data_IF_924134249749
#
_entry.id   IF_924134249749
#
_cell.length_a   1.000
_cell.length_b   1.000
_cell.length_c   1.000
_cell.angle_alpha   90.00
_cell.angle_beta   90.00
_cell.angle_gamma   90.00
#
_symmetry.space_group_name_H-M   'P 1'
#
loop_
_entity.id
_entity.type
_entity.pdbx_description
1 polymer ?
#
# COMPACT_ATOMS: atom_id res chain seq x y z
N UNK A 1 5.68 -2.59 -10.98
CA UNK A 1 5.68 -4.09 -10.76
C UNK A 1 7.36 -4.18 -12.08
N UNK A 2 8.48 -5.04 -11.16
CA UNK A 2 9.63 -5.19 -11.98
C UNK A 2 9.16 -6.21 -12.65
N UNK A 3 10.01 -6.59 -14.16
CA UNK A 3 9.89 -7.78 -14.85
C UNK A 3 10.12 -9.19 -13.77
N UNK A 4 9.78 -9.93 -14.14
CA UNK A 4 10.00 -11.37 -13.53
C UNK A 4 10.82 -11.54 -13.68
N UNK A 5 11.91 -11.04 -14.43
CA UNK A 5 13.55 -11.58 -14.31
C UNK A 5 13.53 -12.69 -13.03
N UNK A 6 13.44 -13.90 -12.97
CA UNK A 6 13.69 -14.50 -11.51
C UNK A 6 14.70 -14.21 -11.02
N UNK A 7 14.27 -13.65 -9.45
CA UNK A 7 15.21 -12.99 -8.58
C UNK A 7 16.29 -13.60 -8.08
N UNK A 8 17.58 -13.71 -8.33
CA UNK A 8 18.76 -14.78 -8.42
C UNK A 8 18.21 -15.11 -6.61
N UNK A 9 18.36 -16.66 -6.56
CA UNK A 9 18.05 -17.19 -5.03
C UNK A 9 19.06 -16.92 -4.33
N UNK A 10 18.71 -16.56 -2.84
CA UNK A 10 19.54 -15.77 -2.02
C UNK A 10 19.65 -14.32 -2.18
N UNK A 11 19.42 -13.46 -2.85
CA UNK A 11 19.15 -12.33 -3.22
C UNK A 11 17.75 -11.42 -1.92
N UNK A 12 18.56 -10.28 -1.18
CA UNK A 12 17.62 -9.36 -0.29
C UNK A 12 15.95 -9.41 -0.88
N UNK A 13 15.70 -9.27 -2.18
CA UNK A 13 14.33 -9.07 -2.63
C UNK A 13 13.74 -10.86 -3.13
N UNK A 14 14.50 -11.64 -3.27
CA UNK A 14 13.89 -12.76 -3.26
C UNK A 14 13.65 -13.49 -1.87
N UNK A 15 14.34 -13.15 -1.04
CA UNK A 15 14.03 -13.31 0.43
C UNK A 15 12.62 -12.80 0.86
N UNK A 16 12.73 -11.55 0.64
CA UNK A 16 11.99 -10.69 1.29
C UNK A 16 10.18 -11.60 0.38
N UNK A 17 10.27 -12.02 -0.27
CA UNK A 17 9.19 -12.35 -1.48
C UNK A 17 9.27 -13.60 -0.49
N UNK A 18 10.13 -14.44 -0.15
CA UNK A 18 9.84 -15.79 0.13
C UNK A 18 9.05 -15.37 1.60
N UNK A 19 9.37 -14.65 2.78
CA UNK A 19 8.92 -14.33 3.80
C UNK A 19 7.73 -13.68 3.67
N UNK A 20 6.95 -13.03 2.14
CA UNK A 20 5.54 -12.48 2.26
C UNK A 20 4.57 -13.74 1.99
N UNK A 21 5.31 -14.45 1.49
CA UNK A 21 4.51 -15.89 0.46
C UNK A 21 4.30 -16.87 1.96
N UNK A 22 5.72 -16.91 2.90
CA UNK A 22 4.89 -17.25 3.94
C UNK A 22 3.76 -16.60 4.93
N UNK A 23 4.19 -15.28 5.14
CA UNK A 23 3.11 -14.33 5.87
C UNK A 23 1.67 -15.04 5.41
N UNK A 24 1.21 -15.16 3.70
CA UNK A 24 0.42 -15.32 3.00
C UNK A 24 -0.34 -16.14 3.62
N UNK A 25 0.68 -16.92 3.27
CA UNK A 25 0.24 -18.90 3.50
C UNK A 25 -0.13 -19.36 5.19
N UNK A 26 0.46 -18.13 5.92
CA UNK A 26 0.25 -18.33 7.43
C UNK A 26 -1.51 -17.71 7.79
N UNK A 27 -1.26 -16.66 7.30
CA UNK A 27 -2.85 -15.66 7.30
C UNK A 27 -4.05 -16.56 6.84
N UNK A 28 -3.49 -17.45 5.05
CA UNK A 28 -4.14 -18.47 4.47
C UNK A 28 -4.77 -19.22 5.68
N UNK A 29 -3.96 -20.16 6.24
CA UNK A 29 -4.43 -21.01 6.77
C UNK A 29 -5.35 -20.53 8.40
N UNK A 30 -4.80 -19.54 9.04
CA UNK A 30 -5.65 -19.25 10.11
C UNK A 30 -6.85 -18.86 9.73
N UNK A 31 -7.06 -18.02 8.50
CA UNK A 31 -8.59 -17.46 7.91
C UNK A 31 -9.13 -19.14 8.00
N UNK A 32 -8.47 -19.95 7.23
CA UNK A 32 -9.76 -21.41 6.74
C UNK A 32 -9.74 -21.89 7.89
N UNK A 33 -8.44 -22.09 8.75
CA UNK A 33 -9.23 -22.46 10.43
C UNK A 33 -10.48 -22.17 10.80
N UNK A 34 -10.08 -20.94 10.79
CA UNK A 34 -11.38 -19.91 11.31
C UNK A 34 -12.89 -19.97 11.09
N UNK A 35 -12.79 -20.15 9.71
CA UNK A 35 -14.17 -20.14 8.71
C UNK A 35 -14.25 -21.37 8.68
N UNK A 36 -13.90 -22.62 8.85
CA UNK A 36 -13.96 -23.64 8.89
C UNK A 36 -13.94 -24.47 10.15
N UNK A 37 -14.09 -23.69 11.43
CA UNK A 37 -13.82 -24.46 12.82
C UNK A 37 -15.62 -25.14 12.64
N UNK A 38 -15.82 -26.79 12.94
CA UNK A 38 -16.70 -27.14 13.55
C UNK A 38 -18.03 -26.31 14.55
N UNK A 39 -19.09 -26.38 13.99
CA UNK A 39 -19.76 -25.34 14.61
C UNK A 39 -19.45 -23.88 15.56
N UNK A 40 -18.57 -23.93 14.96
CA UNK A 40 -18.71 -22.51 15.92
C UNK A 40 -19.22 -20.88 15.16
N UNK A 41 -20.13 -20.88 16.41
CA UNK A 41 -20.92 -19.73 16.41
C UNK A 41 -20.42 -18.89 17.40
N UNK A 42 -19.85 -17.68 16.28
CA UNK A 42 -19.55 -16.14 17.46
C UNK A 42 -20.48 -15.84 17.79
N UNK A 43 -20.91 -15.43 18.99
CA UNK A 43 -22.55 -14.48 19.12
C UNK A 43 -23.49 -15.21 18.34
N UNK A 44 -24.87 -14.77 19.02
CA UNK A 44 -26.20 -15.13 17.98
C UNK A 44 -25.89 -14.45 16.83
N UNK A 45 -26.79 -14.89 15.88
CA UNK A 45 -26.21 -14.79 14.55
C UNK A 45 -26.98 -13.35 13.78
N UNK A 46 -27.42 -12.37 14.96
CA UNK A 46 -27.24 -11.10 14.77
C UNK A 46 -25.66 -10.12 15.06
N UNK A 47 -25.06 -10.90 15.02
CA UNK A 47 -23.86 -10.42 15.77
C UNK A 47 -23.41 -9.40 14.13
N UNK A 48 -23.32 -8.36 14.41
CA UNK A 48 -23.44 -6.32 13.59
C UNK A 48 -21.45 -6.73 13.30
N UNK A 49 -20.55 -7.82 13.53
CA UNK A 49 -19.20 -7.59 13.03
C UNK A 49 -18.57 -8.62 12.31
N UNK A 50 -19.54 -10.01 12.06
CA UNK A 50 -18.93 -10.99 11.22
C UNK A 50 -18.53 -10.41 9.93
N UNK A 51 -19.31 -9.71 9.07
CA UNK A 51 -19.54 -9.32 7.68
C UNK A 51 -18.01 -7.71 7.64
N UNK A 52 -17.89 -7.21 9.25
CA UNK A 52 -16.31 -6.54 9.29
C UNK A 52 -15.01 -7.14 8.93
N UNK A 53 -15.68 -8.38 9.72
CA UNK A 53 -14.08 -9.25 9.93
C UNK A 53 -13.82 -10.32 8.67
N UNK A 54 -14.93 -10.69 7.98
CA UNK A 54 -14.73 -11.42 6.73
C UNK A 54 -14.13 -9.96 5.76
N UNK A 55 -14.28 -9.28 5.68
CA UNK A 55 -14.13 -8.02 4.63
C UNK A 55 -12.78 -7.76 4.70
N UNK A 56 -12.25 -7.90 6.40
CA UNK A 56 -10.85 -7.52 7.32
C UNK A 56 -9.78 -8.29 6.45
N UNK A 57 -10.14 -9.78 6.76
CA UNK A 57 -9.91 -10.95 6.68
C UNK A 57 -9.37 -11.20 5.35
N UNK A 58 -10.21 -11.36 4.61
CA UNK A 58 -9.85 -11.40 3.03
C UNK A 58 -9.04 -9.76 2.20
N UNK A 59 -9.53 -8.39 3.06
CA UNK A 59 -8.78 -7.71 2.29
C UNK A 59 -7.08 -7.57 3.07
N UNK A 60 -6.47 -8.14 3.79
CA UNK A 60 -5.05 -8.47 4.02
C UNK A 60 -5.23 -9.26 3.65
N UNK A 61 -5.37 -10.83 3.76
CA UNK A 61 -4.57 -11.50 2.88
C UNK A 61 -4.87 -11.44 1.19
N UNK A 62 -5.88 -10.46 0.48
CA UNK A 62 -5.52 -9.68 -0.79
C UNK A 62 -4.33 -9.23 -0.88
N UNK A 63 -4.20 -8.06 0.30
CA UNK A 63 -2.90 -7.33 0.34
C UNK A 63 -1.68 -8.03 0.08
N UNK A 64 -1.65 -8.92 0.82
CA UNK A 64 -0.24 -10.21 0.92
C UNK A 64 -0.48 -10.76 0.15
N UNK A 65 -1.22 -11.10 -0.70
CA UNK A 65 -1.37 -11.93 -1.99
C UNK A 65 -0.81 -11.00 -3.18
N UNK A 66 -0.99 -9.89 -3.75
CA UNK A 66 -0.79 -8.96 -3.79
C UNK A 66 0.67 -8.78 -3.73
N UNK A 67 1.28 -8.81 -2.86
CA UNK A 67 2.64 -8.42 -2.97
C UNK A 67 3.54 -9.45 -2.89
N UNK A 68 3.00 -10.90 -3.11
CA UNK A 68 3.85 -12.15 -3.24
C UNK A 68 4.06 -12.42 -4.72
N UNK A 69 3.60 -11.56 -5.62
CA UNK A 69 3.99 -11.13 -7.08
C UNK A 69 3.74 -12.38 -7.71
N UNK A 70 2.93 -13.35 -7.53
CA UNK A 70 2.77 -14.80 -8.09
C UNK A 70 1.85 -14.26 -9.34
N UNK A 71 1.04 -13.26 -9.45
CA UNK A 71 0.44 -13.01 -10.47
C UNK A 71 0.71 -11.22 -10.57
N UNK A 72 1.10 -10.86 -12.00
CA UNK A 72 1.58 -9.71 -12.33
C UNK A 72 0.50 -8.26 -12.69
N UNK A 73 -0.29 -9.22 -13.20
CA UNK A 73 -1.68 -8.02 -13.37
C UNK A 73 -2.51 -8.49 -12.01
N UNK A 74 -3.43 -7.10 -11.85
CA UNK A 74 -4.33 -7.14 -10.14
C UNK A 74 -5.48 -7.29 -10.76
N UNK A 75 -5.78 -7.33 -12.06
CA UNK A 75 -7.13 -8.12 -12.33
C UNK A 75 -7.26 -9.37 -12.14
N UNK A 76 -6.38 -10.18 -12.57
CA UNK A 76 -6.24 -11.52 -12.53
C UNK A 76 -6.03 -11.90 -10.69
N UNK A 77 -5.21 -11.12 -9.85
CA UNK A 77 -5.28 -10.82 -8.55
C UNK A 77 -6.49 -11.03 -7.65
N UNK A 78 -7.28 -10.11 -8.37
CA UNK A 78 -8.50 -10.06 -7.98
C UNK A 78 -9.46 -10.94 -8.05
N UNK A 79 -9.98 -11.81 -9.37
CA UNK A 79 -10.28 -12.69 -9.55
C UNK A 79 -9.89 -14.26 -8.51
N UNK A 80 -8.16 -14.27 -8.78
CA UNK A 80 -7.80 -15.21 -8.08
C UNK A 80 -8.99 -15.25 -6.56
N UNK A 81 -8.52 -13.96 -5.63
CA UNK A 81 -9.01 -13.91 -4.60
C UNK A 81 -10.24 -14.18 -4.23
N UNK A 82 -11.14 -13.52 -5.48
CA UNK A 82 -12.56 -14.05 -5.16
C UNK A 82 -12.71 -15.10 -5.13
N UNK A 83 -12.32 -15.81 -6.41
CA UNK A 83 -12.59 -17.20 -6.29
C UNK A 83 -12.40 -18.43 -5.12
N UNK A 84 -11.29 -17.93 -4.44
CA UNK A 84 -10.64 -18.25 -3.18
C UNK A 84 -11.73 -18.02 -1.91
N UNK A 85 -12.36 -16.73 -2.18
CA UNK A 85 -13.75 -16.73 -0.90
C UNK A 85 -14.60 -17.34 -1.03
N UNK A 86 -15.16 -17.31 -2.90
CA UNK A 86 -16.16 -18.73 -2.92
C UNK A 86 -15.72 -19.97 -2.47
N UNK A 87 -14.63 -20.23 -2.63
CA UNK A 87 -14.37 -21.77 -2.06
C UNK A 87 -14.40 -21.75 -0.82
N UNK A 88 -14.18 -20.49 0.01
CA UNK A 88 -13.66 -20.34 1.38
C UNK A 88 -15.21 -21.20 1.41
N UNK A 89 -16.20 -20.43 1.39
CA UNK A 89 -17.66 -20.77 1.29
C UNK A 89 -18.74 -21.66 0.84
N UNK A 90 -18.03 -22.27 -0.33
CA UNK A 90 -18.02 -23.66 -0.56
C UNK A 90 -17.88 -24.78 0.65
N UNK A 91 -16.62 -24.62 0.80
CA UNK A 91 -16.30 -25.72 2.52
C UNK A 91 -17.15 -25.27 3.63
N UNK A 92 -17.54 -24.36 3.54
CA UNK A 92 -18.68 -24.22 4.76
C UNK A 92 -19.84 -24.90 4.82
N UNK A 93 -20.30 -25.49 3.17
CA UNK A 93 -21.05 -26.37 3.19
C UNK A 93 -21.01 -27.73 3.51
N UNK A 94 -20.16 -28.05 4.01
CA UNK A 94 -19.56 -29.48 4.57
C UNK A 94 -20.14 -30.09 5.37
N UNK A 95 -21.15 -30.56 5.40
CA UNK A 95 -22.55 -31.10 6.14
C UNK A 95 -21.66 -31.48 7.83
N UNK A 96 -20.75 -31.71 8.09
CA UNK A 96 -19.98 -32.08 9.19
C UNK A 96 -19.68 -31.26 10.01
N UNK A 97 -19.04 -30.05 9.15
CA UNK A 97 -18.90 -28.57 10.20
C UNK A 97 -20.07 -28.26 10.95
N UNK A 98 -21.79 -27.90 10.02
CA UNK A 98 -22.43 -27.72 10.79
C UNK A 98 -22.73 -26.26 10.22
N UNK A 99 -22.15 -26.00 9.42
CA UNK A 99 -22.46 -24.47 8.26
C UNK A 99 -23.52 -24.26 7.88
N UNK A 100 -23.75 -23.24 7.07
CA UNK A 100 -24.21 -22.68 6.21
C UNK A 100 -23.72 -22.13 5.38
N UNK A 101 -23.19 -22.14 3.91
CA UNK A 101 -22.65 -20.66 2.90
C UNK A 101 -23.55 -19.71 3.18
N UNK A 102 -23.37 -18.32 3.73
CA UNK A 102 -23.37 -17.20 3.38
C UNK A 102 -23.49 -17.01 1.92
N UNK A 103 -24.00 -15.96 1.27
CA UNK A 103 -23.43 -15.19 0.31
C UNK A 103 -23.55 -13.60 0.68
N UNK A 104 -24.13 -13.31 1.98
CA UNK A 104 -23.77 -11.92 2.77
C UNK A 104 -22.08 -11.88 2.92
N UNK A 105 -21.90 -13.13 3.58
CA UNK A 105 -20.30 -13.34 3.69
C UNK A 105 -19.04 -13.04 2.35
N UNK A 106 -19.79 -14.22 1.90
CA UNK A 106 -18.55 -13.78 0.65
C UNK A 106 -18.69 -12.74 -0.06
N UNK A 107 -20.03 -11.76 -0.08
CA UNK A 107 -20.21 -10.40 -0.18
C UNK A 107 -19.20 -9.68 0.15
N UNK A 108 -19.40 -9.44 1.66
CA UNK A 108 -18.30 -9.32 2.92
C UNK A 108 -17.05 -9.41 2.05
N UNK A 109 -16.13 -10.53 1.68
CA UNK A 109 -15.13 -10.81 1.76
C UNK A 109 -14.57 -10.44 -0.01
N UNK A 110 -15.14 -10.10 -0.73
CA UNK A 110 -15.38 -9.29 -2.09
C UNK A 110 -15.23 -8.03 -1.74
N UNK A 111 -15.73 -6.92 -1.10
CA UNK A 111 -15.75 -5.72 -0.45
C UNK A 111 -14.32 -5.50 -0.26
N UNK A 112 -14.09 -6.56 0.67
CA UNK A 112 -12.40 -6.20 1.05
C UNK A 112 -11.45 -6.60 0.65
N UNK A 113 -11.24 -7.77 -0.56
CA UNK A 113 -10.42 -7.61 -1.51
C UNK A 113 -10.46 -6.65 -2.41
N UNK A 114 -11.60 -5.73 -2.75
CA UNK A 114 -11.73 -4.78 -3.78
C UNK A 114 -11.20 -3.33 -3.04
N UNK A 115 -11.65 -3.24 -1.35
CA UNK A 115 -10.48 -2.29 -1.00
C UNK A 115 -9.14 -2.32 -0.73
N UNK A 116 -9.00 -3.37 -0.61
CA UNK A 116 -7.31 -3.83 -0.34
C UNK A 116 -6.78 -3.68 -1.85
N UNK A 117 -7.40 -3.88 -3.05
CA UNK A 117 -6.75 -3.65 -4.70
C UNK A 117 -7.13 -2.55 -4.83
N UNK A 118 -7.45 -1.52 -4.15
CA UNK A 118 -8.08 0.04 -4.90
C UNK A 118 -6.77 0.82 -3.79
N UNK A 119 -6.60 0.41 -2.62
CA UNK A 119 -5.53 0.97 -2.25
C UNK A 119 -3.93 0.13 -2.93
N UNK A 120 -4.02 -0.74 -3.14
CA UNK A 120 -2.69 -1.38 -3.77
C UNK A 120 -2.65 -0.68 -5.13
N UNK A 121 -3.51 -0.70 -5.66
CA UNK A 121 -3.20 0.43 -7.09
C UNK A 121 -2.91 2.28 -6.98
N UNK A 122 -3.95 2.94 -5.69
CA UNK A 122 -3.23 3.79 -5.45
C UNK A 122 -1.92 4.01 -5.48
N UNK A 123 -1.60 3.40 -4.44
CA UNK A 123 -0.14 3.36 -3.88
C UNK A 123 1.14 2.75 -4.79
N UNK A 124 0.73 2.07 -6.26
CA UNK A 124 1.41 2.07 -6.99
C UNK A 124 2.66 3.38 -7.32
N UNK A 125 3.68 2.49 -8.10
CA UNK A 125 4.65 3.88 -8.61
C UNK A 125 3.80 4.62 -9.20
N UNK A 126 3.80 6.53 -9.24
CA UNK A 126 3.73 7.05 -10.47
C UNK A 126 4.59 7.90 -10.73
N UNK A 127 4.56 8.79 -11.68
CA UNK A 127 5.86 9.58 -12.31
C UNK A 127 6.63 9.01 -13.20
N UNK A 128 7.83 9.72 -13.67
CA UNK A 128 9.01 9.41 -14.71
C UNK A 128 10.21 9.01 -14.45
N UNK A 129 10.68 10.08 -13.69
CA UNK A 129 12.11 10.30 -13.45
C UNK A 129 12.42 9.74 -12.25
N UNK A 130 12.67 11.06 -11.58
CA UNK A 130 13.09 11.16 -10.23
C UNK A 130 12.16 10.19 -9.62
N UNK A 131 10.56 10.30 -9.36
CA UNK A 131 9.77 9.80 -8.54
C UNK A 131 9.73 8.07 -9.10
N UNK A 132 9.98 8.13 -9.83
CA UNK A 132 10.17 6.89 -10.22
C UNK A 132 11.18 5.79 -9.40
N UNK A 133 12.37 6.80 -9.81
CA UNK A 133 13.87 6.45 -8.84
C UNK A 133 13.76 6.48 -7.37
N UNK A 134 12.98 7.43 -6.49
CA UNK A 134 12.31 7.10 -5.45
C UNK A 134 11.47 6.16 -4.94
N UNK A 135 10.93 6.02 -5.69
CA UNK A 135 10.06 4.83 -5.29
C UNK A 135 10.65 3.89 -6.17
N UNK A 136 11.46 3.38 -6.64
CA UNK A 136 12.21 1.77 -6.83
C UNK A 136 12.94 2.29 -5.62
N UNK A 137 14.13 3.22 -5.02
CA UNK A 137 14.66 3.37 -3.44
C UNK A 137 13.42 2.59 -2.39
N UNK A 138 12.64 3.23 -2.22
CA UNK A 138 11.73 2.71 -1.24
C UNK A 138 10.94 1.55 -1.45
N UNK A 139 10.65 1.32 -3.01
CA UNK A 139 10.22 -0.54 -2.67
C UNK A 139 11.43 -1.06 -2.04
N UNK A 140 12.81 -1.02 -2.65
CA UNK A 140 13.70 -1.98 -2.20
C UNK A 140 14.34 -1.84 -0.61
N UNK A 141 13.77 -0.44 -0.15
CA UNK A 141 14.05 -0.43 1.04
C UNK A 141 12.88 -1.26 1.96
N UNK A 142 11.72 -1.30 1.11
CA UNK A 142 10.77 -1.76 1.88
C UNK A 142 11.17 -3.56 1.83
N UNK A 143 11.09 -3.91 0.42
CA UNK A 143 12.24 -5.83 0.56
C UNK A 143 13.21 -6.01 2.14
N UNK A 144 13.86 -5.31 1.92
CA UNK A 144 15.46 -4.96 2.99
C UNK A 144 14.57 -5.01 4.26
N UNK A 145 13.45 -4.79 4.47
CA UNK A 145 12.66 -4.84 5.97
C UNK A 145 11.89 -6.15 5.86
N UNK A 146 11.22 -6.57 5.01
CA UNK A 146 10.25 -7.72 4.96
C UNK A 146 11.54 -9.02 5.30
N UNK A 147 12.89 -8.47 4.20
CA UNK A 147 13.86 -10.23 4.94
C UNK A 147 13.95 -10.09 5.91
N UNK A 148 13.91 -9.68 7.20
CA UNK A 148 14.34 -9.35 8.20
C UNK A 148 13.27 -10.09 8.76
N UNK A 149 12.75 -11.65 9.90
CA UNK A 149 11.76 -12.05 10.70
C UNK A 149 11.17 -11.19 11.85
N UNK A 150 12.35 -10.60 12.41
CA UNK A 150 12.34 -9.30 13.32
C UNK A 150 11.34 -8.17 12.90
N UNK A 151 11.04 -8.07 11.91
CA UNK A 151 10.28 -7.37 10.76
C UNK A 151 9.10 -7.45 10.68
N UNK A 152 8.24 -8.70 10.90
CA UNK A 152 7.39 -9.54 11.15
C UNK A 152 6.74 -9.07 12.25
N UNK A 153 7.24 -9.52 12.83
CA UNK A 153 7.30 -9.66 14.69
C UNK A 153 6.92 -8.15 15.47
N UNK A 154 7.95 -7.06 14.95
CA UNK A 154 7.52 -6.09 15.16
C UNK A 154 5.95 -5.55 14.36
N UNK A 155 5.62 -6.00 13.33
CA UNK A 155 4.18 -5.75 12.75
C UNK A 155 3.13 -6.28 13.32
N UNK A 156 3.24 -7.34 13.51
CA UNK A 156 2.47 -8.03 14.38
C UNK A 156 2.55 -7.75 16.05
N UNK A 157 3.02 -7.13 16.73
CA UNK A 157 3.41 -6.74 17.85
C UNK A 157 2.39 -5.67 17.75
N UNK A 158 3.15 -4.09 17.16
CA UNK A 158 1.93 -2.85 16.76
C UNK A 158 0.49 -3.17 16.16
N UNK A 159 0.48 -3.88 15.23
CA UNK A 159 -0.76 -4.55 14.82
C UNK A 159 -1.67 -4.91 15.77
N UNK A 160 -1.78 -5.74 17.32
CA UNK A 160 -2.38 -5.84 18.31
C UNK A 160 -2.16 -4.73 19.20
N UNK A 161 -0.81 -3.80 19.60
CA UNK A 161 -0.79 -3.17 20.26
C UNK A 161 -2.19 -1.43 19.93
N UNK A 162 -1.67 -1.67 18.42
CA UNK A 162 -2.86 -0.56 17.71
C UNK A 162 -4.35 -0.85 17.59
N UNK A 163 -4.48 -1.98 17.90
CA UNK A 163 -6.09 -2.83 18.07
C UNK A 163 -5.98 -2.44 19.64
N UNK A 164 -5.93 -2.96 20.99
CA UNK A 164 -5.92 -2.46 21.80
C UNK A 164 -6.10 -1.14 22.43
N UNK A 165 -5.56 -0.44 21.95
CA UNK A 165 -5.13 1.26 21.57
C UNK A 165 -6.75 1.60 21.27
N UNK A 166 -6.54 1.17 19.79
CA UNK A 166 -8.00 1.55 18.99
C UNK A 166 -9.22 1.71 19.48
N UNK A 167 -9.49 0.29 20.05
CA UNK A 167 -10.27 -0.37 20.42
C UNK A 167 -11.57 0.67 21.80
N UNK A 168 -10.32 0.67 23.11
CA UNK A 168 -11.44 1.92 23.88
C UNK A 168 -11.26 3.06 23.58
N UNK A 169 -10.97 3.69 22.34
CA UNK A 169 -11.17 4.81 21.51
C UNK A 169 -12.71 4.86 20.44
N UNK A 170 -12.55 3.82 19.89
CA UNK A 170 -13.82 3.60 19.28
C UNK A 170 -15.12 3.50 20.29
N UNK A 171 -14.89 2.55 21.42
CA UNK A 171 -15.75 2.72 22.21
C UNK A 171 -16.18 4.35 22.91
N UNK A 172 -15.39 5.19 23.27
CA UNK A 172 -15.62 6.40 23.77
C UNK A 172 -16.19 7.13 22.97
N UNK A 173 -15.60 7.26 21.82
CA UNK A 173 -16.19 8.51 20.35
C UNK A 173 -17.64 8.00 20.37
N UNK A 174 -18.08 6.39 20.18
CA UNK A 174 -19.15 6.20 20.24
C UNK A 174 -20.41 6.71 21.21
N UNK A 175 -19.72 6.74 22.47
CA UNK A 175 -20.10 7.58 24.09
C UNK A 175 -20.74 8.59 24.21
N UNK A 176 -19.96 9.31 22.89
CA UNK A 176 -20.10 10.83 22.99
C UNK A 176 -21.32 11.23 21.97
N UNK A 177 -21.27 10.19 20.94
CA UNK A 177 -21.52 10.88 20.05
C UNK A 177 -23.30 10.25 19.90
N UNK A 178 -23.50 8.67 20.60
CA UNK A 178 -24.81 8.27 19.88
C UNK A 178 -25.55 7.68 21.28
N UNK A 179 -26.55 8.11 21.33
CA UNK A 179 -27.35 7.84 22.43
C UNK A 179 -27.98 6.41 22.68
N UNK A 180 -28.75 6.13 20.96
CA UNK A 180 -29.09 4.97 21.02
C UNK A 180 -28.74 3.83 20.09
N UNK A 181 -27.38 3.70 19.91
CA UNK A 181 -26.33 3.00 18.51
C UNK A 181 -26.19 1.53 19.13
N UNK A 182 -25.62 0.73 18.12
CA UNK A 182 -24.91 -0.23 18.39
C UNK A 182 -24.14 -0.69 19.36
N UNK A 183 -24.39 -1.99 19.65
CA UNK A 183 -23.62 -2.52 21.19
C UNK A 183 -22.28 -1.72 20.68
N UNK A 184 -21.54 -1.31 22.31
CA UNK A 184 -20.31 -0.97 22.28
C UNK A 184 -18.98 -1.74 21.74
N UNK A 185 -19.47 -3.14 21.64
CA UNK A 185 -18.02 -3.60 20.99
C UNK A 185 -17.83 -3.46 20.10
N UNK A 186 -18.79 -3.08 19.23
CA UNK A 186 -18.60 -2.90 17.45
C UNK A 186 -17.77 -1.49 17.47
N UNK A 187 -18.52 -0.74 17.84
CA UNK A 187 -17.19 0.72 17.74
C UNK A 187 -15.76 0.22 18.64
N UNK A 188 -15.88 -0.74 19.86
CA UNK A 188 -14.64 -1.15 19.73
C UNK A 188 -13.74 -2.23 18.94
N UNK A 189 -14.34 -2.79 17.95
CA UNK A 189 -13.76 -3.40 16.88
C UNK A 189 -13.22 -2.78 15.97
N UNK A 190 -14.22 -2.02 15.44
CA UNK A 190 -13.85 -1.17 14.43
C UNK A 190 -12.54 0.27 14.69
N UNK A 191 -12.82 0.52 16.06
CA UNK A 191 -11.55 1.27 16.49
C UNK A 191 -10.51 0.87 16.60
N UNK A 192 -10.53 -0.64 17.35
CA UNK A 192 -9.52 -1.39 16.97
C UNK A 192 -8.70 -2.11 15.41
N UNK A 193 -9.44 -2.33 14.68
CA UNK A 193 -9.08 -2.34 13.46
C UNK A 193 -8.43 -1.25 12.78
N UNK A 194 -8.88 0.23 13.19
CA UNK A 194 -8.49 0.87 12.59
C UNK A 194 -7.05 1.44 13.35
N UNK A 195 -7.27 1.02 15.04
CA UNK A 195 -5.86 1.24 15.20
C UNK A 195 -4.68 0.25 14.96
N UNK A 196 -5.17 -0.85 14.73
CA UNK A 196 -4.53 -1.84 13.99
C UNK A 196 -3.72 -1.75 13.20
N UNK A 197 -4.60 -0.54 11.67
CA UNK A 197 -3.90 -0.89 10.25
C UNK A 197 -3.07 0.31 10.97
N UNK A 198 -3.66 1.76 11.48
CA UNK A 198 -2.75 2.73 11.88
C UNK A 198 -1.12 3.23 11.98
N UNK A 199 -1.42 1.90 13.41
CA UNK A 199 0.18 1.58 13.77
C UNK A 199 0.89 0.79 12.84
N UNK A 200 0.19 -0.48 12.02
CA UNK A 200 1.29 -1.29 11.33
C UNK A 200 1.57 -0.32 9.90
N UNK A 201 1.13 0.77 9.36
CA UNK A 201 1.21 1.45 8.46
C UNK A 201 2.26 2.50 9.22
N UNK A 202 1.88 3.27 10.45
CA UNK A 202 2.95 4.00 10.94
C UNK A 202 4.42 3.32 10.81
N UNK A 203 4.77 2.22 11.61
CA UNK A 203 6.01 1.51 11.69
C UNK A 203 6.67 0.94 10.42
N UNK A 204 5.49 0.35 9.84
CA UNK A 204 5.98 0.04 8.05
C UNK A 204 6.82 1.20 7.27
N UNK A 205 5.71 2.21 7.11
CA UNK A 205 6.83 3.93 6.84
C UNK A 205 8.40 4.25 7.75
N UNK A 206 8.22 4.37 9.13
CA UNK A 206 9.68 4.74 9.94
C UNK A 206 10.84 3.62 9.61
N UNK A 207 10.13 2.22 9.39
CA UNK A 207 11.24 1.28 9.09
C UNK A 207 11.54 1.11 6.99
N UNK A 208 10.75 1.58 6.54
CA UNK A 208 11.13 2.22 5.11
C UNK A 208 12.51 3.11 5.09
N UNK A 209 11.93 4.32 5.46
CA UNK A 209 12.08 5.82 5.57
C UNK A 209 13.61 5.61 6.54
N UNK A 210 13.93 4.56 7.77
CA UNK A 210 15.00 4.35 8.17
C UNK A 210 16.27 3.46 7.04
N UNK A 211 15.31 2.36 6.96
CA UNK A 211 16.02 1.49 5.75
C UNK A 211 16.60 2.59 3.96
N UNK A 212 15.81 3.28 3.96
CA UNK A 212 16.30 4.38 2.34
C UNK A 212 17.92 4.74 3.19
N UNK A 213 17.23 5.66 4.03
CA UNK A 213 18.67 6.24 4.47
C UNK A 213 20.27 5.50 4.93
N UNK A 214 19.52 4.16 5.37
CA UNK A 214 21.23 3.79 5.48
C UNK A 214 21.32 3.14 3.84
N UNK A 215 20.26 2.66 3.22
CA UNK A 215 20.84 2.30 1.93
C UNK A 215 21.26 3.30 0.92
N UNK A 216 21.01 4.49 1.77
CA UNK A 216 22.22 5.52 0.98
C UNK A 216 23.46 5.10 0.78
N UNK A 217 24.11 4.51 2.14
CA UNK A 217 25.33 4.28 2.10
C UNK A 217 25.85 3.59 1.73
N UNK A 218 24.90 2.27 1.72
CA UNK A 218 25.14 0.62 1.69
C UNK A 218 24.90 0.74 0.03
N UNK A 219 24.39 1.77 -0.67
CA UNK A 219 24.11 1.57 -2.44
C UNK A 219 23.42 0.58 -2.78
N UNK A 220 22.24 -0.65 -2.02
CA UNK A 220 22.45 -1.53 -2.73
C UNK A 220 21.73 -1.45 -4.49
N UNK A 221 21.92 -3.02 -4.80
CA UNK A 221 21.44 -2.85 -6.00
C UNK A 221 19.83 -2.48 -6.04
N UNK A 222 19.07 -1.82 -7.01
CA UNK A 222 17.73 -1.28 -6.92
C UNK A 222 16.92 -2.26 -7.50
N UNK A 223 17.63 -3.30 -8.22
CA UNK A 223 16.94 -4.87 -8.49
C UNK A 223 16.74 -6.22 -7.51
N UNK A 224 17.78 -6.23 -7.13
CA UNK A 224 18.10 -7.33 -5.87
C UNK A 224 17.87 -7.13 -4.73
N UNK A 225 18.56 -6.37 -4.29
CA UNK A 225 18.94 -5.52 -2.81
C UNK A 225 20.20 -5.95 -2.51
N UNK A 226 21.07 -6.57 -3.79
CA UNK A 226 22.21 -7.02 -2.98
C UNK A 226 23.07 -5.67 -2.52
N UNK A 227 24.09 -5.80 -1.74
CA UNK A 227 24.97 -4.60 -1.36
C UNK A 227 25.70 -4.74 -1.89
N UNK A 228 26.26 -3.72 -2.47
CA UNK A 228 28.07 -3.48 -3.23
C UNK A 228 28.79 -3.23 -1.87
N UNK A 229 29.17 -4.27 -2.03
CA UNK A 229 30.40 -4.66 -1.46
C UNK A 229 31.59 -4.66 -2.69
N UNK A 230 31.94 -3.10 -3.18
CA UNK A 230 32.75 -2.55 -3.71
C UNK A 230 34.11 -3.34 -3.06
N UNK A 231 34.56 -4.50 -3.90
CA UNK A 231 35.77 -4.97 -3.16
C UNK A 231 36.74 -3.78 -3.40
N UNK A 232 36.54 -3.36 -2.01
CA UNK A 232 37.51 -1.87 -1.49
C UNK A 232 39.20 -2.77 -1.34
N UNK A 233 39.61 -3.56 -2.00
CA UNK A 233 40.73 -4.45 -2.42
C UNK A 233 41.79 -3.94 -3.55
N UNK A 234 41.31 -2.25 -4.13
CA UNK A 234 42.31 -1.44 -4.63
C UNK A 234 42.58 -0.25 -4.82
N UNK A 235 42.50 0.16 -3.49
CA UNK A 235 42.24 1.43 -2.49
C UNK A 235 43.63 1.22 -1.61
N UNK A 236 44.99 0.63 -2.35
CA UNK A 236 46.08 0.37 -1.93
C UNK A 236 46.44 1.73 -2.28
N UNK A 237 46.96 2.61 -0.83
CA UNK A 237 47.41 3.88 -0.76
C UNK A 237 48.38 4.42 -1.34
N UNK A 238 49.03 4.87 -2.27
CA UNK A 238 49.46 6.06 -2.60
C UNK A 238 49.45 6.06 -4.33
N UNK A 239 48.65 5.92 -5.09
CA UNK A 239 48.78 6.70 -6.63
C UNK A 239 47.73 7.42 -6.79
N UNK A 240 48.23 8.52 -7.32
CA UNK A 240 47.23 9.37 -7.47
C UNK A 240 45.99 9.08 -8.82
N UNK A 241 44.88 9.27 -8.27
CA UNK A 241 43.71 8.83 -9.19
C UNK A 241 43.79 9.90 -10.73
N UNK A 242 44.90 9.01 -11.45
CA UNK A 242 44.44 9.61 -13.17
C UNK A 242 42.76 9.63 -13.72
N UNK A 243 42.20 10.61 -14.19
CA UNK A 243 40.85 10.27 -14.58
C UNK A 243 40.41 9.59 -15.83
N UNK A 244 41.08 8.23 -15.37
CA UNK A 244 40.93 7.06 -16.38
C UNK A 244 39.76 6.54 -16.05
N UNK A 245 39.41 6.35 -17.51
CA UNK A 245 37.79 5.85 -18.31
C UNK A 245 37.24 5.19 -16.87
N UNK A 246 35.71 5.45 -16.22
CA UNK A 246 35.17 4.44 -15.37
C UNK A 246 35.18 3.58 -16.00
N UNK A 247 35.39 1.97 -15.11
CA UNK A 247 35.10 0.55 -15.65
C UNK A 247 33.85 0.67 -16.23
N UNK A 248 34.08 -0.36 -17.31
CA UNK A 248 33.33 -0.43 -18.62
C UNK A 248 31.89 -1.36 -17.97
N UNK A 249 31.56 -2.02 -16.88
CA UNK A 249 30.91 -2.45 -16.77
C UNK A 249 30.65 -2.62 -14.67
N UNK A 250 29.77 -1.33 -14.46
CA UNK A 250 28.99 -1.41 -13.55
C UNK A 250 28.00 -2.12 -13.36
N UNK A 251 27.76 -3.82 -13.08
CA UNK A 251 26.88 -4.45 -13.09
C UNK A 251 26.85 -5.25 -12.01
N UNK A 252 25.07 -5.47 -11.25
CA UNK A 252 25.28 -6.04 -10.12
C UNK A 252 26.11 -7.11 -10.32
N UNK A 253 27.14 -7.98 -9.36
CA UNK A 253 27.45 -8.82 -9.80
C UNK A 253 26.54 -10.34 -9.04
N UNK A 254 25.71 -9.95 -8.47
CA UNK A 254 24.20 -11.21 -7.83
C UNK A 254 23.18 -10.81 -9.65
N UNK A 255 22.64 -9.90 -9.93
CA UNK A 255 21.77 -10.28 -10.57
C UNK A 255 21.74 -9.58 -12.26
N UNK A 256 23.17 -9.38 -12.31
CA UNK A 256 23.58 -8.66 -13.93
C UNK A 256 23.02 -7.21 -14.01
N UNK A 257 21.89 -6.96 -13.27
CA UNK A 257 21.30 -5.89 -13.45
C UNK A 257 22.78 -4.47 -13.59
N UNK A 258 22.44 -3.45 -14.68
CA UNK A 258 23.41 -2.73 -14.71
C UNK A 258 22.86 -1.48 -13.88
N UNK A 259 24.08 -0.88 -13.17
CA UNK A 259 23.94 -0.07 -12.16
C UNK A 259 24.31 1.56 -12.49
N UNK A 260 23.66 2.48 -12.45
CA UNK A 260 24.24 3.74 -12.97
C UNK A 260 24.57 4.55 -11.27
N UNK A 261 25.39 5.65 -11.88
CA UNK A 261 25.71 6.56 -10.46
C UNK A 261 24.58 7.70 -10.13
N UNK A 262 23.17 7.30 -11.16
CA UNK A 262 22.03 8.04 -10.28
C UNK A 262 20.98 7.18 -9.46
N UNK A 263 21.50 5.67 -9.33
CA UNK A 263 20.62 5.07 -8.84
C UNK A 263 20.81 5.30 -7.53
N UNK A 264 21.64 6.07 -6.27
CA UNK A 264 21.80 6.38 -4.68
C UNK A 264 22.37 7.86 -5.16
N UNK A 265 22.18 8.66 -6.09
CA UNK A 265 22.74 10.33 -6.17
C UNK A 265 21.44 10.83 -5.25
N UNK A 266 22.22 11.44 -4.14
CA UNK A 266 21.47 12.17 -3.12
C UNK A 266 20.06 13.03 -4.02
N UNK A 267 19.12 13.32 -3.09
CA UNK A 267 17.92 13.68 -3.97
C UNK A 267 17.49 14.92 -2.40
N UNK A 268 17.49 15.68 -2.96
CA UNK A 268 16.19 16.83 -1.75
C UNK A 268 15.02 16.45 -1.05
N UNK A 269 14.46 15.86 0.15
CA UNK A 269 13.48 15.46 0.02
C UNK A 269 12.39 16.95 -0.11
N UNK A 270 11.46 16.27 -0.69
CA UNK A 270 10.40 17.16 -0.67
C UNK A 270 9.90 18.34 0.50
N UNK A 271 9.70 19.65 0.30
CA UNK A 271 9.60 20.51 1.68
C UNK A 271 8.12 19.62 2.08
N UNK A 272 7.64 19.94 3.29
CA UNK A 272 6.77 19.18 3.78
C UNK A 272 5.71 19.89 3.55
N UNK A 273 5.66 21.14 3.62
CA UNK A 273 4.69 22.23 3.07
C UNK A 273 4.72 22.11 1.45
N UNK A 274 5.27 21.69 0.42
CA UNK A 274 5.38 21.32 -0.52
C UNK A 274 4.72 20.10 -0.72
N UNK A 275 4.54 19.51 0.25
CA UNK A 275 3.93 17.71 0.45
C UNK A 275 2.35 17.78 0.63
N UNK A 276 2.06 18.20 1.93
CA UNK A 276 0.76 18.66 1.92
C UNK A 276 0.35 19.77 0.88
N UNK A 277 0.54 20.65 0.73
CA UNK A 277 -0.37 21.72 -0.54
C UNK A 277 -0.63 20.72 -1.71
N UNK A 278 0.43 19.77 -2.26
CA UNK A 278 -0.05 18.56 -2.84
C UNK A 278 -1.36 17.96 -2.51
N UNK A 279 -1.04 17.20 -1.35
CA UNK A 279 -2.31 16.81 -0.99
C UNK A 279 -3.58 17.36 -0.23
N UNK A 280 -3.26 18.68 -0.24
CA UNK A 280 -4.73 19.28 0.36
C UNK A 280 -5.75 19.39 -0.49
N UNK A 281 -5.48 19.48 -1.58
CA UNK A 281 -6.83 19.94 -2.83
C UNK A 281 -7.14 18.21 -2.97
N UNK A 282 -6.25 17.12 -3.20
CA UNK A 282 -7.71 15.84 -3.45
C UNK A 282 -8.25 15.45 -2.16
N UNK A 283 -7.09 15.68 -1.43
CA UNK A 283 -8.38 15.32 0.06
C UNK A 283 -9.31 16.27 0.08
N UNK A 284 -9.46 17.42 0.33
CA UNK A 284 -10.21 18.52 0.09
C UNK A 284 -11.28 17.23 -0.71
N UNK A 285 -10.99 17.53 -1.84
CA UNK A 285 -11.86 17.54 -3.22
C UNK A 285 -12.57 15.61 -2.72
N UNK A 286 -12.08 14.67 -1.94
CA UNK A 286 -12.57 13.63 -1.72
C UNK A 286 -13.29 13.38 -0.48
N UNK A 287 -13.10 13.91 0.25
CA UNK A 287 -14.15 15.12 1.90
C UNK A 287 -15.65 15.51 1.09
N UNK A 288 -15.74 16.62 0.40
CA UNK A 288 -16.11 16.95 -0.77
C UNK A 288 -17.19 15.74 -1.60
N UNK A 289 -16.66 15.14 -2.09
CA UNK A 289 -17.31 14.03 -3.10
C UNK A 289 -18.22 13.35 -1.87
N UNK A 290 -17.61 12.92 -0.38
CA UNK A 290 -18.00 11.79 0.02
C UNK A 290 -19.45 12.53 0.28
N UNK A 291 -19.16 13.66 1.26
CA UNK A 291 -20.36 14.48 1.45
C UNK A 291 -21.56 14.90 0.74
N UNK A 292 -21.51 14.92 -0.35
CA UNK A 292 -22.17 15.41 -1.80
C UNK A 292 -22.48 14.17 -1.63
N UNK A 293 -22.09 13.24 -2.31
CA UNK A 293 -22.51 11.46 -2.57
C UNK A 293 -24.00 11.12 -1.63
N UNK A 294 -23.40 11.78 -0.47
CA UNK A 294 -24.40 10.95 0.83
C UNK A 294 -25.31 11.71 0.95
N UNK A 295 -25.35 13.01 1.16
CA UNK A 295 -26.68 14.16 0.82
C UNK A 295 -27.09 13.75 -0.35
N UNK A 296 -26.83 13.35 -1.39
CA UNK A 296 -27.65 13.26 -3.34
C UNK A 296 -28.00 12.84 -2.88
N UNK A 297 -27.47 10.97 -2.24
CA UNK A 297 -28.39 9.40 -2.06
C UNK A 297 -29.15 10.08 -1.20
N UNK A 298 -29.16 10.75 -0.12
CA UNK A 298 -30.17 11.04 0.86
C UNK A 298 -31.05 11.39 0.40
N UNK A 299 -31.30 12.49 -0.49
CA UNK A 299 -31.90 13.26 -1.38
C UNK A 299 -33.04 12.64 -2.36
N UNK A 300 -32.13 11.66 -2.90
CA UNK A 300 -32.83 10.89 -3.93
C UNK A 300 -33.87 9.84 -3.12
N UNK A 301 -33.31 9.34 -2.79
CA UNK A 301 -34.45 8.36 -1.85
C UNK A 301 -35.50 9.17 -1.20
N UNK A 302 -35.35 9.90 -0.49
CA UNK A 302 -36.20 10.73 0.36
C UNK A 302 -37.17 11.00 -0.47
N UNK A 303 -36.59 11.37 -1.78
CA UNK A 303 -37.58 12.49 -2.95
C UNK A 303 -38.41 11.58 -3.56
N UNK A 304 -37.92 10.12 -3.97
CA UNK A 304 -37.90 9.44 -5.03
C UNK A 304 -39.13 8.32 -4.16
N UNK A 305 -38.46 7.87 -3.24
CA UNK A 305 -39.87 6.67 -2.46
C UNK A 305 -41.16 7.05 -2.78
N UNK A 306 -41.61 7.87 -2.54
CA UNK A 306 -43.04 8.14 -2.77
C UNK A 306 -43.64 8.01 -3.87
N UNK A 307 -42.95 8.26 -5.26
CA UNK A 307 -42.88 8.71 -6.26
C UNK A 307 -42.58 7.30 -7.22
N UNK A 308 -41.60 6.59 -7.00
CA UNK A 308 -41.07 5.43 -7.65
C UNK A 308 -40.58 4.01 -6.81
N UNK A 309 -41.83 3.03 -7.70
CA UNK A 309 -41.89 1.86 -6.91
C UNK A 309 -40.70 1.35 -6.73
N UNK A 310 -39.52 1.29 -8.12
CA UNK A 310 -38.14 1.12 -8.16
C UNK A 310 -37.24 1.26 -6.91
N UNK A 311 -37.14 2.75 -6.65
CA UNK A 311 -36.79 3.43 -5.65
C UNK A 311 -37.39 2.76 -4.29
N UNK A 312 -38.56 2.86 -3.90
CA UNK A 312 -38.87 1.78 -2.40
C UNK A 312 -38.77 0.41 -2.68
N UNK A 313 -38.56 -0.39 -4.06
CA UNK A 313 -38.21 -1.64 -3.51
C UNK A 313 -35.99 -1.36 -3.50
N UNK A 314 -35.57 -0.70 -4.50
CA UNK A 314 -34.39 -0.63 -3.37
C UNK A 314 -34.13 -0.42 -1.97
N UNK A 315 -34.64 1.10 -1.54
CA UNK A 315 -34.70 1.43 -0.45
C UNK A 315 -35.25 0.41 0.85
N UNK A 316 -36.23 -0.54 0.40
CA UNK A 316 -36.79 -2.01 1.36
C UNK A 316 -35.75 -2.95 1.32
N UNK A 317 -35.56 -3.06 0.01
CA UNK A 317 -34.25 -4.25 0.19
C UNK A 317 -33.19 -4.06 0.95
N UNK A 318 -32.37 -2.46 0.75
CA UNK A 318 -31.67 -2.03 1.58
C UNK A 318 -31.81 -2.04 2.82
N UNK A 319 -32.73 -1.63 3.23
CA UNK A 319 -32.88 -1.89 5.21
C UNK A 319 -33.47 -3.24 5.48
N UNK A 320 -33.46 -3.90 4.41
CA UNK A 320 -33.58 -5.56 4.83
C UNK A 320 -32.49 -6.26 4.98
N UNK A 321 -31.40 -5.60 4.44
CA UNK A 321 -29.92 -6.20 4.80
C UNK A 321 -29.47 -5.75 6.17
N UNK A 322 -29.12 -6.72 6.90
CA UNK A 322 -28.02 -6.66 7.80
C UNK A 322 -27.81 -5.30 8.19
N UNK A 323 -27.63 -4.91 9.62
CA UNK A 323 -27.14 -3.70 9.61
C UNK A 323 -25.40 -3.28 9.27
N UNK A 324 -24.36 -4.52 9.88
CA UNK A 324 -23.42 -4.68 9.13
C UNK A 324 -23.44 -5.00 7.48
N UNK A 325 -23.91 -5.43 6.91
CA UNK A 325 -23.88 -5.35 5.65
C UNK A 325 -23.73 -3.99 5.25
N UNK A 326 -24.95 -2.75 5.69
CA UNK A 326 -24.95 -1.46 5.48
C UNK A 326 -23.92 -0.78 5.40
N UNK A 327 -23.38 -0.88 7.16
CA UNK A 327 -22.52 -0.21 7.21
C UNK A 327 -20.88 -0.73 6.37
N UNK A 328 -21.06 -2.01 6.00
CA UNK A 328 -19.37 -2.72 5.07
C UNK A 328 -19.19 -1.42 3.82
N UNK A 329 -21.26 -1.34 3.35
CA UNK A 329 -21.56 -0.09 1.68
C UNK A 329 -20.39 0.82 2.31
N UNK A 330 -21.10 1.48 3.70
CA UNK A 330 -20.59 3.03 3.61
C UNK A 330 -18.67 2.70 3.73
N UNK A 331 -18.60 1.91 4.00
CA UNK A 331 -16.78 2.05 4.54
C UNK A 331 -16.06 1.73 3.24
N UNK A 332 -16.80 1.04 2.42
CA UNK A 332 -16.61 0.53 1.10
C UNK A 332 -16.22 1.65 0.42
N UNK A 333 -17.87 2.91 0.29
CA UNK A 333 -17.66 4.19 -0.58
C UNK A 333 -16.81 4.79 0.35
N UNK A 334 -16.22 5.39 1.95
CA UNK A 334 -15.39 5.89 1.99
C UNK A 334 -13.98 5.50 1.75
N UNK A 335 -13.80 4.11 2.35
CA UNK A 335 -12.22 3.63 1.37
C UNK A 335 -12.37 3.61 -0.33
N UNK A 336 -12.75 3.28 -1.11
CA UNK A 336 -12.82 3.54 -2.42
C UNK A 336 -12.58 5.36 -3.02
N UNK A 337 -13.33 6.09 -2.25
CA UNK A 337 -13.05 7.48 -2.70
C UNK A 337 -11.79 7.87 -1.98
N UNK A 338 -11.18 7.16 -0.68
CA UNK A 338 -9.91 7.39 0.36
C UNK A 338 -8.66 6.96 -0.99
N UNK A 339 -8.41 6.05 -1.78
CA UNK A 339 -7.88 5.79 -2.12
C UNK A 339 -7.87 6.42 -3.45
N UNK A 340 -8.83 6.95 -4.68
CA UNK A 340 -8.66 7.70 -4.86
C UNK A 340 -7.93 9.33 -4.82
N UNK A 341 -8.48 9.95 -4.10
CA UNK A 341 -7.93 10.78 -3.01
C UNK A 341 -6.06 10.52 -2.84
N UNK A 342 -5.80 9.18 -2.62
CA UNK A 342 -4.56 8.90 -2.28
C UNK A 342 -3.78 8.89 -3.79
N UNK A 343 -4.34 8.19 -4.70
CA UNK A 343 -3.40 8.07 -6.32
C UNK A 343 -3.67 9.37 -6.95
N UNK A 344 -4.63 10.83 -6.33
CA UNK A 344 -4.31 11.73 -6.50
C UNK A 344 -3.47 12.42 -5.92
N UNK A 345 -3.28 12.31 -5.23
CA UNK A 345 -2.02 13.01 -4.10
C UNK A 345 -0.31 12.57 -4.47
N UNK A 346 -0.62 11.27 -4.79
CA UNK A 346 0.88 10.56 -5.03
C UNK A 346 1.03 10.97 -6.51
N UNK A 347 -0.14 11.42 -7.57
CA UNK A 347 0.64 11.68 -8.69
C UNK A 347 1.11 13.41 -8.43
N UNK A 348 0.32 14.26 -7.79
CA UNK A 348 0.78 15.43 -7.75
C UNK A 348 2.00 15.71 -6.93
N UNK A 349 2.53 14.48 -6.03
CA UNK A 349 3.55 14.76 -5.28
C UNK A 349 4.50 14.03 -6.33
N UNK A 350 4.53 13.31 -7.12
CA UNK A 350 5.29 12.60 -8.50
C UNK A 350 5.85 13.53 -9.32
N UNK A 351 4.82 14.30 -9.83
CA UNK A 351 4.71 15.65 -10.79
C UNK A 351 5.89 16.86 -10.28
N UNK A 352 6.05 16.83 -9.25
CA UNK A 352 6.50 18.22 -8.40
C UNK A 352 7.90 17.36 -7.90
N UNK A 353 8.42 15.79 -7.69
CA UNK A 353 9.53 15.91 -7.36
C UNK A 353 10.05 15.14 -8.88
N UNK A 354 9.52 14.97 -9.79
CA UNK A 354 10.00 14.80 -11.21
C UNK A 354 11.04 16.28 -11.67
N UNK A 355 10.00 17.31 -11.09
CA UNK A 355 11.12 18.55 -11.58
C UNK A 355 12.59 19.19 -10.80
N UNK A 356 12.80 17.79 -10.15
CA UNK A 356 13.80 18.47 -9.27
C UNK A 356 14.93 18.45 -10.57
N UNK A 357 15.74 17.95 -11.19
CA UNK A 357 16.56 18.92 -12.08
C UNK A 357 16.13 20.16 -12.80
N UNK A 358 14.82 20.83 -12.67
CA UNK A 358 14.65 22.15 -12.56
C UNK A 358 14.68 23.03 -11.91
N UNK A 359 13.87 22.43 -10.76
CA UNK A 359 14.03 23.71 -9.38
C UNK A 359 14.70 22.25 -8.25
N UNK A 360 14.92 22.76 -7.44
CA UNK A 360 15.44 22.60 -6.10
C UNK A 360 14.18 22.13 -5.20
N UNK A 361 14.07 21.02 -5.17
CA UNK A 361 12.85 20.46 -3.76
C UNK A 361 12.64 21.06 -2.78
N UNK A 362 14.27 20.88 -2.20
CA UNK A 362 14.36 21.90 -0.70
C UNK A 362 14.14 23.24 -0.56
N UNK A 363 14.44 24.33 -1.65
CA UNK A 363 14.00 25.62 -1.51
C UNK A 363 13.44 26.29 -2.71
N UNK A 364 13.49 25.64 -3.86
CA UNK A 364 12.77 25.94 -5.29
C UNK A 364 13.26 26.91 -5.87
N UNK A 365 14.69 27.04 -5.38
CA UNK A 365 15.99 27.94 -6.50
C UNK A 365 15.92 26.89 -7.87
N UNK A 366 15.90 27.65 -9.15
CA UNK A 366 16.26 27.59 -10.59
C UNK A 366 17.43 26.51 -10.64
N UNK A 367 17.25 25.37 -10.67
CA UNK A 367 18.56 24.67 -10.87
C UNK A 367 18.91 24.57 -12.42
N UNK A 368 18.11 25.31 -13.36
CA UNK A 368 18.40 25.41 -14.93
C UNK A 368 19.77 26.38 -15.00
N UNK A 369 20.42 27.35 -14.32
CA UNK A 369 21.45 27.71 -13.81
C UNK A 369 22.68 26.85 -13.75
N UNK A 370 22.74 25.96 -13.14
CA UNK A 370 23.40 25.36 -12.38
C UNK A 370 24.05 24.75 -14.20
N UNK A 371 25.48 24.07 -13.72
CA UNK A 371 26.12 23.61 -15.45
C UNK A 371 24.94 22.37 -16.07
N UNK A 372 24.18 22.67 -17.12
CA UNK A 372 23.68 21.92 -18.00
C UNK A 372 24.11 20.30 -18.33
N UNK A 373 25.73 19.96 -18.57
CA UNK A 373 25.54 18.73 -18.47
C UNK A 373 25.47 17.80 -16.73
N UNK A 374 25.73 18.25 -15.71
CA UNK A 374 25.64 17.40 -14.79
C UNK A 374 23.89 16.59 -14.81
N UNK A 375 24.14 15.69 -14.65
CA UNK A 375 23.34 14.34 -14.50
C UNK A 375 23.05 14.70 -12.98
N UNK A 376 23.94 14.84 -12.02
CA UNK A 376 23.77 14.95 -10.30
C UNK A 376 24.69 15.88 -10.06
N UNK A 377 24.13 16.47 -8.79
CA UNK A 377 24.96 17.78 -7.98
C UNK A 377 24.15 18.29 -6.80
N UNK A 378 24.67 19.44 -6.45
CA UNK A 378 24.23 19.99 -4.84
C UNK A 378 23.31 21.65 -5.51
N UNK A 379 22.37 21.90 -4.72
CA UNK A 379 21.46 23.29 -4.74
C UNK A 379 22.21 23.87 -4.23
N UNK A 380 22.85 25.25 -5.04
CA UNK A 380 24.00 26.09 -4.06
C UNK A 380 23.27 26.34 -3.21
N UNK A 381 22.17 27.07 -2.98
CA UNK A 381 21.39 27.79 -2.06
C UNK A 381 21.57 27.01 -0.59
N UNK A 382 21.00 25.71 -0.90
CA UNK A 382 20.88 24.89 0.30
C UNK A 382 21.58 23.72 0.26
N UNK A 383 22.53 23.09 -0.06
CA UNK A 383 22.88 21.88 -0.45
C UNK A 383 22.19 20.67 -0.85
N UNK A 384 21.05 20.87 -1.21
CA UNK A 384 19.98 19.79 -1.53
C UNK A 384 20.27 19.26 -2.10
N UNK A 385 20.96 17.61 -3.01
CA UNK A 385 21.04 17.31 -4.02
C UNK A 385 19.97 16.84 -5.10
N UNK A 386 20.47 16.87 -6.65
CA UNK A 386 19.39 17.07 -7.28
C UNK A 386 19.93 15.96 -8.44
N UNK A 387 19.10 15.22 -9.60
CA UNK A 387 19.26 14.36 -10.49
C UNK A 387 18.54 14.94 -11.55
N UNK A 388 19.14 15.02 -12.86
CA UNK A 388 18.76 15.11 -14.14
C UNK A 388 18.79 14.00 -15.08
N UNK A 389 17.34 13.11 -15.06
CA UNK A 389 17.35 12.24 -15.83
C UNK A 389 16.94 12.93 -17.26
N UNK A 390 17.63 12.19 -18.58
CA UNK A 390 17.30 13.24 -19.66
C UNK A 390 15.92 12.12 -19.96
N UNK A 391 14.99 12.41 -20.50
CA UNK A 391 13.71 11.90 -20.47
C UNK A 391 14.04 11.50 -22.49
N UNK A 392 15.22 11.78 -22.81
CA UNK A 392 15.74 11.52 -24.73
C UNK A 392 16.58 9.80 -24.57
N UNK A 393 16.97 9.34 -22.99
CA UNK A 393 17.53 8.07 -23.10
C UNK A 393 15.92 7.46 -23.18
N UNK A 394 15.23 6.77 -24.35
CA UNK A 394 14.06 5.59 -23.92
C UNK A 394 14.93 4.60 -23.03
N UNK A 395 14.55 4.02 -21.90
CA UNK A 395 14.45 3.13 -21.13
C UNK A 395 14.18 1.87 -21.81
N UNK A 396 15.33 1.42 -21.67
CA UNK A 396 15.44 -0.03 -22.61
C UNK A 396 14.91 -1.15 -21.36
N UNK A 397 13.89 -0.60 -20.23
CA UNK A 397 13.44 -1.22 -19.40
C UNK A 397 12.08 -1.12 -20.20
N UNK A 398 11.76 -2.26 -20.59
CA UNK A 398 10.01 -2.40 -21.80
C UNK A 398 9.10 -1.36 -20.54
N UNK A 399 8.26 -0.70 -21.84
CA UNK A 399 7.40 -0.25 -20.93
C UNK A 399 6.54 -1.81 -20.69
N UNK A 400 6.25 -0.82 -18.84
CA UNK A 400 5.87 -2.11 -18.52
C UNK A 400 3.90 -1.85 -18.71
N UNK A 401 3.52 -2.67 -19.53
CA UNK A 401 2.04 -2.81 -20.08
C UNK A 401 1.39 -3.19 -19.09
N UNK A 402 0.16 -2.32 -18.94
CA UNK A 402 -0.66 -2.36 -17.62
C UNK A 402 -1.15 -3.41 -17.08
#
# INVERSE_FOLDING_TARGET
MTDLRVLPLGTPAALAIRNIRIAWTVALVFVLVTTLWPRLSIGSGESPIDKLIHAAAFGVLAALFIYTRWLRSLWWSLLFMVVLAALDEALQMIPQLGRSADLDDWGADVVGITIALAFCMAARPVGADAARLISQRRSIAADLLFMQPTAWLHLATVAALGFAAGAPLGVLLDSWFIRKGPQPWQYGFIGGMLGMAVGVHALWEAGVRARVRRATSEQPCLACGASSQIIAAAADVGSPIASTSPPETNQCMRCGTARRATDWAPIAPLQASAELSACLLPILLSTVALVLLSVTFITIVTTLRLRSDFVLRIDSWYQMLPADARILGDIATVALIGACGLAACRRRIAARVDQCGASCLGCGFDLRATNPAAITGTCHECGGGFVRLSTSTPSALPERSA
#
